data_IF_998030306558
#
_entry.id   IF_998030306558
#
_cell.length_a   1.000
_cell.length_b   1.000
_cell.length_c   1.000
_cell.angle_alpha   90.00
_cell.angle_beta   90.00
_cell.angle_gamma   90.00
#
_symmetry.space_group_name_H-M   'P 1'
#
loop_
_entity.id
_entity.type
_entity.pdbx_description
1 polymer ?
#
# COMPACT_ATOMS: atom_id res chain seq x y z
N UNK A 1 -0.26 8.26 57.14
CA UNK A 1 -0.30 7.19 56.13
C UNK A 1 -1.25 7.51 54.85
N UNK A 2 -0.87 8.33 54.14
CA UNK A 2 -2.37 8.41 53.16
C UNK A 2 -1.20 7.93 51.45
N UNK A 3 -2.12 6.75 51.25
CA UNK A 3 -2.02 6.67 50.21
C UNK A 3 -2.39 7.05 48.90
N UNK A 4 -1.38 7.58 48.18
CA UNK A 4 -1.71 8.72 46.76
C UNK A 4 -1.70 7.33 46.18
N UNK A 5 -3.41 7.34 45.36
CA UNK A 5 -3.89 6.66 44.71
C UNK A 5 -3.34 7.80 42.89
N UNK A 6 -2.69 6.78 42.56
CA UNK A 6 -1.79 7.28 40.85
C UNK A 6 -3.00 7.26 40.09
N UNK A 7 -3.82 8.04 40.06
CA UNK A 7 -5.03 7.47 38.97
C UNK A 7 -4.31 7.57 37.59
N UNK A 8 -3.72 6.34 36.94
CA UNK A 8 -3.38 6.41 35.96
C UNK A 8 -4.35 6.75 34.90
N UNK A 9 -4.27 7.83 34.30
CA UNK A 9 -4.86 8.04 32.84
C UNK A 9 -4.67 7.26 31.84
N UNK A 10 -5.88 6.38 31.37
CA UNK A 10 -5.68 5.53 30.06
C UNK A 10 -5.56 6.69 29.24
N UNK A 11 -4.01 7.00 28.11
CA UNK A 11 -4.55 7.30 27.43
C UNK A 11 -5.46 6.97 26.35
N UNK A 12 -6.14 8.42 25.79
CA UNK A 12 -7.39 7.61 24.83
C UNK A 12 -6.61 6.77 23.49
N UNK A 13 -6.53 5.51 23.67
CA UNK A 13 -5.73 5.26 22.26
C UNK A 13 -6.28 5.35 20.55
N UNK A 14 -5.29 6.23 20.43
CA UNK A 14 -5.50 6.57 18.68
C UNK A 14 -6.44 5.82 18.22
N UNK A 15 -7.33 6.07 16.83
CA UNK A 15 -7.75 5.85 15.95
C UNK A 15 -6.88 5.68 14.84
N UNK A 16 -7.13 4.34 14.17
CA UNK A 16 -6.12 3.95 13.06
C UNK A 16 -7.19 3.67 11.57
N UNK A 17 -7.17 4.40 10.87
CA UNK A 17 -7.81 4.00 9.49
C UNK A 17 -6.94 3.02 8.20
N UNK A 18 -7.69 2.65 7.55
CA UNK A 18 -7.17 1.93 6.28
C UNK A 18 -8.70 2.11 5.66
N UNK A 19 -8.21 2.83 4.76
CA UNK A 19 -8.60 3.54 3.38
C UNK A 19 -8.40 2.76 2.23
N UNK A 20 -9.38 1.90 1.49
CA UNK A 20 -9.21 1.18 0.29
C UNK A 20 -9.96 2.52 -0.55
N UNK A 21 -9.03 2.58 -1.69
CA UNK A 21 -9.17 3.78 -2.59
C UNK A 21 -9.44 2.93 -3.80
N UNK A 22 -10.42 2.90 -4.48
CA UNK A 22 -10.54 1.97 -5.95
C UNK A 22 -11.16 3.31 -7.12
N UNK A 23 -11.32 2.75 -7.90
CA UNK A 23 -11.90 3.54 -9.21
C UNK A 23 -13.46 3.43 -9.49
N UNK A 24 -13.99 2.68 -8.85
CA UNK A 24 -15.75 3.11 -8.51
C UNK A 24 -15.84 2.58 -7.00
N UNK A 25 -15.30 2.15 -6.26
CA UNK A 25 -15.98 2.48 -4.68
C UNK A 25 -14.64 2.50 -3.57
N UNK A 26 -14.82 3.08 -2.87
CA UNK A 26 -14.26 2.99 -1.44
C UNK A 26 -14.51 2.03 -0.36
N UNK A 27 -13.75 2.40 0.46
CA UNK A 27 -13.68 1.30 1.78
C UNK A 27 -13.34 1.84 2.91
N UNK A 28 -13.60 1.82 4.00
CA UNK A 28 -13.27 2.38 5.41
C UNK A 28 -13.65 1.55 6.60
N UNK A 29 -11.99 0.92 7.20
CA UNK A 29 -11.55 0.22 7.82
C UNK A 29 -11.23 1.10 9.29
N UNK A 30 -11.46 0.37 10.31
CA UNK A 30 -10.49 1.46 11.62
C UNK A 30 -10.03 0.28 13.07
N UNK A 31 -9.65 0.65 13.54
CA UNK A 31 -9.37 -0.27 14.23
C UNK A 31 -9.06 0.66 16.07
N UNK A 32 -9.21 0.37 17.24
CA UNK A 32 -9.46 1.28 18.19
C UNK A 32 -8.37 0.43 19.21
N UNK A 33 -7.22 1.27 19.26
CA UNK A 33 -6.06 0.33 20.47
C UNK A 33 -5.62 -0.87 19.94
N UNK A 34 -4.56 -1.16 20.63
CA UNK A 34 -3.45 -2.07 20.04
C UNK A 34 -3.83 -4.10 19.90
N UNK A 35 -3.74 -4.55 19.23
CA UNK A 35 -4.20 -5.44 18.82
C UNK A 35 -6.05 -6.17 18.22
N UNK A 36 -6.53 -4.86 18.27
CA UNK A 36 -8.04 -4.54 18.08
C UNK A 36 -8.48 -5.36 16.14
N UNK A 37 -9.34 -6.35 16.51
CA UNK A 37 -9.80 -6.09 14.77
C UNK A 37 -10.38 -4.96 14.27
N UNK A 38 -9.67 -4.80 13.04
CA UNK A 38 -10.27 -4.19 12.57
C UNK A 38 -11.78 -4.70 11.45
N UNK A 39 -12.86 -3.04 11.74
CA UNK A 39 -14.09 -3.39 11.64
C UNK A 39 -14.11 -2.30 10.44
N UNK A 40 -14.44 -2.86 10.02
CA UNK A 40 -15.06 -1.95 8.55
C UNK A 40 -16.31 -1.53 8.87
N UNK A 41 -16.61 0.24 7.90
CA UNK A 41 -17.59 1.42 7.74
C UNK A 41 -18.81 0.88 6.95
N UNK A 42 -20.09 0.24 7.39
CA UNK A 42 -21.02 -0.16 6.63
C UNK A 42 -21.22 1.97 5.82
N UNK A 43 -21.67 2.10 4.38
CA UNK A 43 -21.97 2.52 3.52
C UNK A 43 -23.59 3.02 3.84
N UNK A 44 -24.24 1.88 4.73
CA UNK A 44 -25.52 1.99 5.13
C UNK A 44 -26.02 1.49 6.21
N UNK A 45 -25.92 2.33 6.98
CA UNK A 45 -26.23 2.31 8.47
C UNK A 45 -27.25 0.61 8.82
N UNK A 46 -26.96 -0.56 9.65
CA UNK A 46 -27.21 -1.38 9.46
C UNK A 46 -26.82 -2.69 8.77
N UNK A 47 -26.65 -2.11 7.67
CA UNK A 47 -26.29 -3.13 6.24
C UNK A 47 -24.72 -3.45 6.46
N UNK A 48 -24.53 -4.84 5.81
CA UNK A 48 -23.00 -5.09 5.56
C UNK A 48 -22.33 -4.52 4.07
N UNK A 49 -23.25 -3.39 3.98
CA UNK A 49 -22.68 -2.82 2.23
C UNK A 49 -21.70 -1.76 2.78
N UNK A 50 -20.05 -2.37 2.48
CA UNK A 50 -18.93 -1.72 2.48
C UNK A 50 -18.52 -0.53 1.69
N UNK A 51 -18.98 -1.18 0.21
CA UNK A 51 -19.11 -0.21 -0.61
C UNK A 51 -19.28 1.36 -0.74
N UNK A 52 -18.59 2.18 -1.06
CA UNK A 52 -18.99 3.72 -1.02
C UNK A 52 -18.74 4.17 -2.62
N UNK A 53 -19.80 4.40 -3.68
CA UNK A 53 -19.15 4.50 -4.45
C UNK A 53 -18.59 6.20 -4.32
N UNK A 54 -17.64 6.06 -5.41
CA UNK A 54 -16.53 6.84 -5.66
C UNK A 54 -16.95 7.84 -6.30
N UNK A 55 -17.83 8.72 -6.26
CA UNK A 55 -18.61 9.49 -6.95
C UNK A 55 -18.96 11.36 -6.09
N UNK A 56 -19.41 11.45 -6.73
CA UNK A 56 -19.67 13.14 -6.68
C UNK A 56 -20.56 14.48 -7.70
N UNK A 57 -21.50 14.42 -7.00
CA UNK A 57 -22.82 15.28 -7.67
C UNK A 57 -22.85 17.09 -7.05
N UNK A 58 -22.62 17.38 -8.08
CA UNK A 58 -22.53 19.20 -7.83
C UNK A 58 -24.43 19.24 -7.87
N UNK A 59 -25.15 20.31 -6.82
CA UNK A 59 -26.26 20.84 -7.32
C UNK A 59 -26.37 22.08 -8.07
N UNK A 60 -27.19 22.07 -9.29
CA UNK A 60 -27.02 22.82 -10.18
C UNK A 60 -27.14 24.40 -9.55
N UNK A 61 -26.94 25.15 -9.50
CA UNK A 61 -26.80 26.43 -9.44
C UNK A 61 -26.48 26.95 -7.67
N UNK A 62 -25.88 26.14 -7.07
CA UNK A 62 -25.60 26.24 -6.06
C UNK A 62 -24.01 25.27 -5.60
N UNK A 63 -23.00 26.27 -4.85
CA UNK A 63 -22.41 25.56 -4.04
C UNK A 63 -22.01 23.97 -3.29
N UNK A 64 -23.45 23.44 -3.41
CA UNK A 64 -23.52 21.95 -2.28
C UNK A 64 -22.99 20.87 -3.13
N UNK A 65 -22.79 19.79 -2.49
CA UNK A 65 -21.70 18.56 -3.41
C UNK A 65 -22.01 17.43 -2.84
N UNK A 66 -22.81 16.14 -3.03
CA UNK A 66 -23.40 15.39 -2.67
C UNK A 66 -22.55 14.08 -2.96
N UNK A 67 -22.11 13.05 -2.26
CA UNK A 67 -21.52 11.65 -2.19
C UNK A 67 -21.64 10.39 -2.62
N UNK A 68 -21.60 9.83 -2.80
CA UNK A 68 -21.59 8.45 -2.69
C UNK A 68 -22.83 7.68 -3.01
N UNK A 69 -23.83 7.23 -2.57
CA UNK A 69 -25.14 6.64 -3.33
C UNK A 69 -26.06 7.80 -2.88
N UNK A 70 -25.50 8.76 -2.41
CA UNK A 70 -26.72 10.30 -2.28
C UNK A 70 -26.34 11.44 -3.86
N UNK A 71 -24.87 10.77 -3.92
CA UNK A 71 -24.48 11.58 -5.33
C UNK A 71 -25.55 11.32 -6.61
N UNK A 72 -25.54 9.80 -6.77
CA UNK A 72 -26.11 9.15 -7.82
C UNK A 72 -27.56 9.21 -7.85
N UNK A 73 -28.14 8.88 -6.35
CA UNK A 73 -30.25 9.26 -6.29
C UNK A 73 -30.25 11.00 -6.50
N UNK A 74 -28.88 11.82 -6.26
CA UNK A 74 -29.39 13.38 -6.57
C UNK A 74 -29.48 13.43 -8.22
N UNK A 75 -28.19 13.29 -8.53
CA UNK A 75 -28.20 13.26 -10.11
C UNK A 75 -29.63 12.73 -11.01
N UNK A 76 -29.91 11.61 -10.49
CA UNK A 76 -31.26 10.75 -11.26
C UNK A 76 -32.24 11.91 -10.85
N UNK A 77 -32.71 12.15 -9.39
CA UNK A 77 -34.13 12.29 -9.16
C UNK A 77 -34.29 14.12 -9.49
N UNK A 78 -32.87 15.18 -9.52
CA UNK A 78 -32.73 16.23 -8.96
C UNK A 78 -32.05 16.91 -10.29
N UNK A 79 -31.46 16.34 -10.79
CA UNK A 79 -30.44 16.91 -12.33
C UNK A 79 -29.62 17.69 -11.97
N UNK A 80 -29.18 16.88 -10.85
CA UNK A 80 -27.45 17.31 -10.47
C UNK A 80 -26.75 16.55 -11.64
N UNK A 81 -25.31 17.54 -11.65
CA UNK A 81 -23.95 16.63 -12.32
C UNK A 81 -23.30 16.15 -11.77
N UNK A 82 -23.22 14.98 -12.37
CA UNK A 82 -22.50 13.68 -11.67
C UNK A 82 -21.23 13.67 -12.10
N UNK A 83 -20.30 13.24 -11.29
CA UNK A 83 -18.93 13.34 -11.50
C UNK A 83 -17.77 12.29 -11.10
N UNK A 84 -17.59 11.23 -12.13
CA UNK A 84 -17.20 10.35 -11.71
C UNK A 84 -16.12 9.43 -12.55
N UNK A 85 -15.20 8.61 -11.73
CA UNK A 85 -13.83 8.16 -12.09
C UNK A 85 -12.92 9.37 -11.63
N UNK A 86 -13.15 10.04 -10.03
CA UNK A 86 -12.25 10.60 -9.76
C UNK A 86 -11.26 10.18 -9.48
N UNK A 87 -10.96 8.89 -9.42
CA UNK A 87 -9.58 8.52 -9.42
C UNK A 87 -8.41 8.51 -10.23
N UNK A 88 -8.66 8.47 -11.77
CA UNK A 88 -8.73 8.53 -12.43
C UNK A 88 -8.56 9.76 -13.17
N UNK A 89 -9.25 10.65 -12.77
CA UNK A 89 -9.51 12.62 -13.26
C UNK A 89 -8.00 12.93 -12.89
N UNK A 90 -8.05 12.46 -11.13
CA UNK A 90 -7.07 13.13 -10.44
C UNK A 90 -5.76 12.54 -10.70
N UNK A 91 -5.13 11.55 -11.50
CA UNK A 91 -4.56 10.46 -12.38
C UNK A 91 -4.38 11.30 -13.53
N UNK A 92 -5.02 12.18 -14.49
CA UNK A 92 -4.85 12.89 -15.51
C UNK A 92 -4.64 14.14 -14.90
N UNK A 93 -5.10 14.68 -14.13
CA UNK A 93 -4.66 16.04 -13.72
C UNK A 93 -5.23 16.79 -14.57
N UNK A 94 -6.61 17.12 -15.63
CA UNK A 94 -6.52 17.64 -15.89
C UNK A 94 -7.81 18.25 -14.97
N UNK A 95 -8.10 19.68 -15.42
CA UNK A 95 -9.66 20.62 -14.69
C UNK A 95 -10.61 19.76 -14.86
N UNK A 96 -11.54 19.62 -14.36
CA UNK A 96 -12.77 19.09 -14.60
C UNK A 96 -13.59 20.06 -14.66
N UNK A 97 -14.49 20.53 -15.65
CA UNK A 97 -15.46 21.40 -15.76
C UNK A 97 -16.66 20.86 -15.38
N UNK A 98 -17.28 21.53 -14.29
CA UNK A 98 -18.76 21.34 -13.93
C UNK A 98 -19.77 23.00 -13.87
N UNK A 99 -20.37 22.86 -15.04
CA UNK A 99 -21.36 24.31 -14.94
C UNK A 99 -20.65 24.99 -15.10
N UNK A 100 -19.20 25.82 -16.26
CA UNK A 100 -18.85 25.98 -16.52
C UNK A 100 -17.49 26.97 -15.53
N UNK A 101 -17.19 25.91 -15.11
CA UNK A 101 -15.98 26.32 -13.37
C UNK A 101 -15.49 25.34 -13.56
N UNK A 102 -14.09 25.45 -13.82
CA UNK A 102 -12.74 24.29 -13.48
C UNK A 102 -12.62 24.09 -12.21
N UNK A 103 -12.63 22.63 -11.12
CA UNK A 103 -12.18 22.47 -10.52
C UNK A 103 -10.94 21.19 -11.33
N UNK A 104 -10.41 21.72 -9.82
CA UNK A 104 -8.79 20.68 -9.45
C UNK A 104 -9.41 19.14 -8.66
N UNK A 105 -8.83 18.08 -9.90
CA UNK A 105 -9.21 17.01 -10.08
C UNK A 105 -8.83 16.36 -8.67
N UNK A 106 -7.41 16.75 -7.98
CA UNK A 106 -7.18 15.97 -6.86
C UNK A 106 -8.09 16.76 -5.38
N UNK A 107 -8.36 18.50 -6.09
CA UNK A 107 -9.46 18.40 -4.51
C UNK A 107 -10.54 17.71 -4.91
N UNK A 108 -11.05 17.69 -5.48
CA UNK A 108 -12.72 17.03 -5.90
C UNK A 108 -12.38 15.40 -5.15
N UNK A 109 -11.59 14.81 -5.38
CA UNK A 109 -11.11 13.23 -4.80
C UNK A 109 -10.69 13.55 -3.34
N UNK A 110 -10.14 15.01 -2.83
CA UNK A 110 -10.34 14.92 -1.58
C UNK A 110 -11.10 15.59 -0.79
N UNK A 111 -12.27 16.31 -1.74
CA UNK A 111 -13.66 16.43 -0.81
C UNK A 111 -14.15 15.26 -0.91
N UNK A 112 -14.06 13.93 -1.84
CA UNK A 112 -15.02 12.73 -1.74
C UNK A 112 -14.69 12.14 -0.57
N UNK A 113 -13.16 11.52 -0.39
CA UNK A 113 -12.59 10.76 0.77
C UNK A 113 -13.05 11.87 2.06
N UNK A 114 -12.95 13.33 1.88
CA UNK A 114 -13.15 14.11 3.44
C UNK A 114 -14.97 14.22 3.83
N UNK A 115 -15.86 13.66 2.90
CA UNK A 115 -16.68 13.15 2.88
C UNK A 115 -17.15 11.91 3.32
N UNK A 116 -17.07 10.98 2.56
CA UNK A 116 -16.93 9.63 3.21
C UNK A 116 -16.72 9.33 4.47
N UNK A 117 -15.28 9.83 5.12
CA UNK A 117 -14.76 9.85 6.34
C UNK A 117 -15.69 10.04 7.35
N UNK A 118 -17.06 11.03 6.93
CA UNK A 118 -17.46 11.26 8.10
C UNK A 118 -18.90 10.36 8.14
N UNK A 119 -18.75 9.37 7.62
CA UNK A 119 -19.66 8.01 8.25
C UNK A 119 -18.88 7.32 9.60
N UNK A 120 -17.89 7.50 9.52
CA UNK A 120 -16.99 7.18 10.79
C UNK A 120 -17.89 8.32 11.99
N UNK A 121 -18.18 9.57 11.95
CA UNK A 121 -18.67 10.46 12.71
C UNK A 121 -20.00 9.70 13.78
N UNK A 122 -20.19 8.71 13.15
CA UNK A 122 -21.45 7.86 14.02
C UNK A 122 -21.01 6.72 15.00
N UNK A 123 -19.38 6.47 14.86
CA UNK A 123 -19.07 5.63 15.86
C UNK A 123 -17.76 6.06 16.97
N UNK A 124 -16.87 7.33 16.05
CA UNK A 124 -15.79 7.78 16.10
C UNK A 124 -15.35 8.99 15.88
N UNK A 125 -15.14 10.36 16.47
CA UNK A 125 -14.33 11.07 16.45
C UNK A 125 -13.62 11.10 15.57
N UNK A 126 -13.73 11.57 14.22
CA UNK A 126 -12.28 12.25 13.00
C UNK A 126 -11.03 13.08 13.87
N UNK A 127 -11.73 13.59 15.01
CA UNK A 127 -10.47 14.34 16.03
C UNK A 127 -9.20 13.32 16.91
N UNK A 128 -9.80 12.35 16.64
CA UNK A 128 -8.90 10.72 17.20
C UNK A 128 -7.96 10.08 16.36
N UNK A 129 -8.27 10.08 15.15
CA UNK A 129 -7.68 9.71 14.37
C UNK A 129 -6.18 9.76 14.04
N UNK A 130 -5.16 8.86 14.97
CA UNK A 130 -3.39 9.22 14.80
C UNK A 130 -2.94 8.59 13.55
N UNK A 131 -3.64 7.82 12.71
CA UNK A 131 -3.12 7.68 11.13
C UNK A 131 -4.09 6.86 10.70
N UNK A 132 -3.42 7.19 9.58
CA UNK A 132 -4.27 7.02 7.82
C UNK A 132 -3.55 6.02 7.19
N UNK A 133 -3.81 4.88 6.44
CA UNK A 133 -3.23 3.96 5.71
C UNK A 133 -4.11 4.06 4.65
N UNK A 134 -4.05 4.79 3.25
CA UNK A 134 -4.29 4.76 1.85
C UNK A 134 -3.95 3.43 1.06
N UNK A 135 -4.96 2.32 0.81
CA UNK A 135 -4.58 1.23 -0.39
C UNK A 135 -5.22 1.70 -1.51
N UNK A 136 -4.51 1.55 -2.91
CA UNK A 136 -4.66 1.45 -4.10
C UNK A 136 -4.57 0.24 -4.78
N UNK A 137 -5.14 -0.04 -5.72
CA UNK A 137 -4.80 -1.54 -6.81
C UNK A 137 -3.24 -1.37 -7.42
N UNK A 138 -2.81 -0.34 -7.51
CA UNK A 138 -1.33 0.34 -8.01
C UNK A 138 -0.84 1.51 -7.71
N UNK A 139 0.47 1.19 -6.99
CA UNK A 139 1.24 2.63 -6.42
C UNK A 139 2.27 3.00 -6.93
N UNK A 140 2.00 3.74 -8.25
CA UNK A 140 2.55 4.38 -9.20
C UNK A 140 3.30 5.95 -8.80
N UNK A 141 4.48 6.23 -9.22
CA UNK A 141 4.74 7.51 -8.57
C UNK A 141 4.06 8.79 -8.52
N UNK A 142 2.84 8.51 -9.85
CA UNK A 142 1.48 9.50 -10.13
C UNK A 142 0.81 9.47 -9.08
N UNK A 143 0.49 8.04 -8.65
CA UNK A 143 -0.34 7.93 -7.72
C UNK A 143 0.05 8.62 -5.98
N UNK A 144 1.18 8.29 -5.80
CA UNK A 144 1.64 8.81 -4.40
C UNK A 144 1.68 10.31 -4.61
N UNK A 145 1.89 11.03 -6.00
CA UNK A 145 1.19 12.65 -5.96
C UNK A 145 0.11 13.02 -5.63
N UNK A 146 -0.91 12.01 -6.49
CA UNK A 146 -2.02 12.27 -6.04
C UNK A 146 -3.07 12.49 -4.72
N UNK A 147 -2.33 11.16 -4.30
CA UNK A 147 -2.60 10.55 -2.73
C UNK A 147 -1.52 11.36 -1.70
N UNK A 148 -0.57 12.46 -2.08
CA UNK A 148 0.19 13.18 -1.13
C UNK A 148 -0.57 13.94 -1.40
N UNK A 149 -1.07 14.86 -2.36
CA UNK A 149 -1.98 16.19 -2.32
C UNK A 149 -3.58 15.73 -1.95
N UNK A 150 -4.33 14.51 -1.70
CA UNK A 150 -5.44 14.22 -1.14
C UNK A 150 -5.44 14.37 0.08
N UNK A 151 -4.44 14.12 0.52
CA UNK A 151 -3.79 14.12 1.90
C UNK A 151 -4.04 15.44 2.45
N UNK A 152 -2.82 16.09 2.10
CA UNK A 152 -2.98 17.49 2.24
C UNK A 152 -4.09 18.23 2.32
N UNK A 153 -5.16 17.50 1.66
CA UNK A 153 -6.69 18.42 1.38
C UNK A 153 -7.30 17.92 2.28
N UNK A 154 -7.19 17.04 3.42
CA UNK A 154 -7.89 16.83 4.19
C UNK A 154 -7.94 17.47 5.28
N UNK A 155 -6.53 18.03 5.73
CA UNK A 155 -6.54 18.96 6.95
C UNK A 155 -6.75 18.02 8.16
N UNK A 156 -7.07 16.57 8.05
CA UNK A 156 -6.35 15.65 9.87
C UNK A 156 -5.12 15.91 10.46
N UNK A 157 -6.03 15.85 11.68
CA UNK A 157 -4.75 15.74 12.75
C UNK A 157 -3.62 14.78 12.83
N UNK A 158 -4.08 13.54 11.65
CA UNK A 158 -3.30 12.46 12.19
C UNK A 158 -2.33 12.93 12.15
N UNK A 159 -1.31 12.11 12.54
CA UNK A 159 0.18 12.07 12.93
C UNK A 159 1.24 11.64 11.50
N UNK A 160 0.50 10.51 11.11
CA UNK A 160 0.93 9.65 10.16
C UNK A 160 0.41 9.46 8.99
N UNK A 161 0.30 9.74 8.00
CA UNK A 161 -0.49 9.20 6.30
C UNK A 161 0.10 7.96 5.62
N UNK A 162 -0.14 7.41 5.04
CA UNK A 162 0.63 6.57 4.17
C UNK A 162 -0.24 5.91 3.43
N UNK A 163 0.97 5.32 2.47
CA UNK A 163 0.55 4.51 1.01
C UNK A 163 1.03 3.38 0.96
N UNK A 164 -0.41 2.33 0.39
CA UNK A 164 0.35 0.77 -0.08
C UNK A 164 -0.32 0.78 -1.26
N UNK A 165 -0.16 -0.56 -1.91
CA UNK A 165 -0.81 -1.00 -2.86
C UNK A 165 -2.01 -2.61 -2.33
N UNK A 166 -2.92 -3.01 -3.63
CA UNK A 166 -3.83 -4.08 -2.41
C UNK A 166 -3.05 -5.09 -2.53
N UNK A 167 -1.90 -5.21 -2.80
CA UNK A 167 -1.06 -6.60 -2.67
C UNK A 167 -0.47 -6.34 -1.11
N UNK A 168 0.09 -5.69 -0.65
CA UNK A 168 0.45 -5.34 0.57
C UNK A 168 -0.47 -5.58 2.02
N UNK A 169 -1.70 -4.71 1.18
CA UNK A 169 -3.10 -4.98 2.10
C UNK A 169 -3.09 -6.35 2.28
N UNK A 170 -3.17 -6.95 1.27
CA UNK A 170 -2.85 -9.12 1.17
C UNK A 170 -2.57 -9.41 2.28
N UNK A 171 -0.86 -8.93 1.89
CA UNK A 171 0.12 -9.83 2.74
C UNK A 171 -0.27 -9.12 3.99
N UNK A 172 -0.42 -8.25 4.52
CA UNK A 172 -0.76 -7.55 5.69
C UNK A 172 -2.00 -8.24 7.04
N UNK A 173 -2.86 -8.41 5.99
CA UNK A 173 -4.37 -8.77 5.89
C UNK A 173 -4.25 -10.52 6.26
N UNK A 174 -3.42 -11.20 5.36
CA UNK A 174 -2.51 -12.94 6.01
C UNK A 174 -1.81 -13.32 7.12
N UNK A 175 -0.80 -12.30 7.36
CA UNK A 175 0.06 -12.15 8.55
C UNK A 175 -1.19 -11.76 10.00
N UNK A 176 -2.26 -11.58 9.97
CA UNK A 176 -2.89 -11.30 10.71
C UNK A 176 -4.26 -12.51 11.00
N UNK A 177 -4.21 -12.95 10.09
CA UNK A 177 -5.00 -14.28 10.08
C UNK A 177 -3.77 -15.54 11.52
N UNK A 178 -5.08 -16.02 11.90
CA UNK A 178 -4.30 -17.50 12.31
C UNK A 178 -3.72 -18.18 11.40
N UNK A 179 -2.23 -18.87 12.49
CA UNK A 179 -1.43 -19.52 11.87
C UNK A 179 -2.23 -21.05 10.94
N UNK A 180 -2.69 -21.29 11.43
CA UNK A 180 -3.34 -22.48 10.23
C UNK A 180 -4.12 -22.13 9.26
N UNK A 181 -4.51 -20.96 9.03
CA UNK A 181 -5.18 -19.91 7.53
C UNK A 181 -4.26 -19.90 6.74
N UNK A 182 -2.87 -19.54 7.07
CA UNK A 182 -1.85 -18.91 6.41
C UNK A 182 -0.09 -20.10 6.87
N UNK A 183 -0.70 -21.02 6.77
CA UNK A 183 0.15 -22.14 7.14
C UNK A 183 0.92 -22.79 5.71
N UNK A 184 0.46 -22.68 4.83
CA UNK A 184 1.01 -22.20 3.46
C UNK A 184 0.50 -21.09 2.28
N UNK A 185 0.34 -21.32 1.28
CA UNK A 185 0.27 -20.29 0.45
C UNK A 185 -1.71 -19.97 0.71
N UNK A 186 -1.98 -18.69 0.38
CA UNK A 186 -2.92 -17.87 0.43
C UNK A 186 -3.31 -17.78 -0.58
N UNK A 187 -4.39 -17.89 -1.42
CA UNK A 187 -5.11 -17.29 -2.98
C UNK A 187 -5.85 -16.30 -2.73
N UNK A 188 -6.27 -15.45 -3.36
CA UNK A 188 -7.38 -14.49 -3.65
C UNK A 188 -8.22 -14.86 -5.12
N UNK A 189 -9.12 -15.29 -5.15
CA UNK A 189 -9.51 -15.29 -6.60
C UNK A 189 -10.49 -13.80 -6.58
N UNK A 190 -10.11 -12.94 -7.92
CA UNK A 190 -10.78 -11.39 -7.45
C UNK A 190 -11.97 -11.41 -9.05
N UNK A 191 -13.25 -10.83 -8.59
CA UNK A 191 -13.72 -11.36 -10.02
C UNK A 191 -14.65 -9.81 -10.24
N UNK A 192 -14.06 -8.71 -10.18
CA UNK A 192 -14.80 -7.84 -10.56
C UNK A 192 -15.34 -7.75 -12.10
N UNK A 193 -14.62 -7.27 -13.29
CA UNK A 193 -14.62 -7.40 -14.34
C UNK A 193 -14.31 -8.29 -15.23
N UNK A 194 -13.10 -8.72 -14.78
CA UNK A 194 -12.76 -10.10 -15.25
C UNK A 194 -12.06 -10.83 -14.16
N UNK A 195 -11.75 -12.00 -14.22
CA UNK A 195 -11.32 -12.83 -12.84
C UNK A 195 -9.32 -12.52 -13.03
N UNK A 196 -9.11 -12.87 -11.48
CA UNK A 196 -7.89 -12.03 -11.49
C UNK A 196 -7.61 -13.60 -10.28
N UNK A 197 -6.97 -14.00 -9.78
CA UNK A 197 -6.00 -14.81 -9.18
C UNK A 197 -4.76 -14.26 -8.06
N UNK A 198 -4.42 -14.14 -7.22
CA UNK A 198 -3.25 -13.55 -6.64
C UNK A 198 -3.16 -14.61 -5.33
N UNK A 199 -2.12 -14.96 -5.46
CA UNK A 199 -0.82 -16.32 -4.79
C UNK A 199 -0.08 -15.67 -3.69
N UNK A 200 -0.41 -15.72 -2.68
CA UNK A 200 0.93 -15.33 -1.34
C UNK A 200 1.70 -16.57 -1.21
N UNK A 201 3.12 -16.31 -1.40
CA UNK A 201 3.77 -17.53 -0.76
C UNK A 201 4.92 -16.85 -0.03
N UNK A 202 5.76 -17.72 0.88
CA UNK A 202 6.27 -17.09 2.31
C UNK A 202 7.20 -18.40 2.38
N UNK A 203 8.64 -17.92 1.56
CA UNK A 203 9.57 -18.38 1.44
C UNK A 203 10.42 -18.94 3.04
N UNK A 204 10.52 -19.65 3.51
CA UNK A 204 10.65 -20.23 5.07
C UNK A 204 12.45 -20.25 4.92
N UNK A 205 12.88 -20.62 4.10
CA UNK A 205 14.46 -20.81 3.73
C UNK A 205 15.21 -19.70 3.92
N UNK A 206 14.32 -18.58 4.23
CA UNK A 206 15.49 -17.11 3.83
C UNK A 206 15.14 -16.50 5.32
N UNK A 207 16.05 -15.81 6.26
CA UNK A 207 15.87 -15.12 7.47
C UNK A 207 16.20 -13.72 7.03
N UNK A 208 15.19 -12.73 7.01
CA UNK A 208 13.74 -12.99 7.30
C UNK A 208 12.96 -13.50 6.25
N UNK A 209 11.83 -14.12 6.57
CA UNK A 209 11.22 -15.11 5.70
C UNK A 209 10.91 -13.88 4.47
N UNK A 210 11.12 -14.22 2.70
CA UNK A 210 10.64 -13.27 1.90
C UNK A 210 9.08 -13.75 1.62
N UNK A 211 8.21 -12.99 1.69
CA UNK A 211 6.82 -13.21 0.87
C UNK A 211 6.72 -12.61 -0.04
N UNK A 212 5.81 -13.27 -1.71
CA UNK A 212 6.05 -12.81 -2.39
C UNK A 212 4.46 -12.95 -2.81
N UNK A 213 3.83 -12.32 -3.74
CA UNK A 213 2.49 -12.31 -4.64
C UNK A 213 2.36 -12.58 -5.73
N UNK A 214 2.54 -13.59 -6.34
CA UNK A 214 2.24 -13.96 -7.88
C UNK A 214 0.73 -13.45 -8.21
N UNK A 215 0.34 -12.85 -9.46
CA UNK A 215 -0.73 -12.46 -10.11
C UNK A 215 -0.48 -13.54 -11.05
N UNK A 216 -2.09 -13.46 -11.60
CA UNK A 216 -2.43 -14.24 -12.59
C UNK A 216 -4.09 -13.64 -13.33
N UNK A 217 -3.90 -12.96 -14.53
CA UNK A 217 -5.49 -12.69 -14.89
C UNK A 217 -6.14 -13.95 -15.74
N UNK A 218 -6.75 -14.37 -15.81
CA UNK A 218 -7.95 -14.72 -16.88
C UNK A 218 -8.67 -13.25 -17.30
N UNK A 219 -8.26 -13.34 -18.31
CA UNK A 219 -9.00 -12.44 -19.55
C UNK A 219 -10.48 -13.07 -20.13
N UNK A 220 -10.41 -14.02 -20.02
CA UNK A 220 -11.58 -14.71 -21.22
C UNK A 220 -12.67 -15.01 -19.77
N UNK A 221 -12.20 -15.13 -18.73
CA UNK A 221 -13.40 -14.98 -17.17
C UNK A 221 -13.81 -14.06 -17.68
N UNK A 222 -14.74 -13.25 -18.39
CA UNK A 222 -15.43 -11.77 -18.23
C UNK A 222 -16.74 -11.79 -17.49
N UNK A 223 -16.80 -11.00 -16.12
CA UNK A 223 -17.65 -10.46 -15.81
C UNK A 223 -19.40 -10.67 -17.01
N UNK A 224 -20.32 -11.59 -16.43
CA UNK A 224 -21.34 -11.75 -17.72
C UNK A 224 -22.48 -10.85 -17.11
N UNK A 225 -23.12 -10.05 -18.19
CA UNK A 225 -24.73 -9.77 -18.05
C UNK A 225 -25.57 -10.88 -18.21
N UNK A 226 -26.61 -11.12 -17.11
CA UNK A 226 -27.45 -12.26 -16.97
C UNK A 226 -28.77 -11.93 -18.06
N UNK A 227 -28.65 -13.03 -19.13
CA UNK A 227 -30.12 -13.08 -19.33
C UNK A 227 -31.42 -12.73 -18.68
N UNK A 228 -32.46 -12.10 -19.39
CA UNK A 228 -34.02 -11.86 -18.84
C UNK A 228 -34.25 -13.45 -18.71
N UNK A 229 -34.63 -14.11 -19.30
CA UNK A 229 -34.46 -15.58 -19.45
C UNK A 229 -34.45 -16.68 -18.81
N UNK A 230 -35.07 -16.97 -17.55
CA UNK A 230 -34.28 -17.80 -16.42
C UNK A 230 -33.68 -18.86 -16.86
N UNK A 231 -34.58 -20.00 -18.30
CA UNK A 231 -33.21 -21.30 -18.54
C UNK A 231 -32.32 -20.32 -19.28
N UNK A 232 -32.25 -19.47 -19.89
CA UNK A 232 -30.80 -19.03 -20.63
C UNK A 232 -29.66 -18.32 -19.20
N UNK A 233 -30.33 -17.60 -18.31
CA UNK A 233 -29.25 -17.50 -17.40
C UNK A 233 -28.66 -18.87 -16.78
N UNK A 234 -29.82 -20.10 -16.36
CA UNK A 234 -29.26 -20.78 -15.74
C UNK A 234 -27.74 -21.70 -16.27
N UNK A 235 -28.11 -21.76 -17.65
CA UNK A 235 -27.07 -21.78 -18.58
C UNK A 235 -26.25 -21.10 -18.64
N UNK A 236 -25.75 -19.93 -18.38
CA UNK A 236 -24.78 -19.10 -18.42
C UNK A 236 -24.13 -19.01 -17.09
N UNK A 237 -24.61 -19.18 -15.75
CA UNK A 237 -24.18 -19.50 -14.77
C UNK A 237 -23.77 -21.09 -14.92
N UNK A 238 -24.16 -22.25 -15.16
CA UNK A 238 -23.49 -23.54 -15.44
C UNK A 238 -22.02 -23.32 -16.32
N UNK A 239 -22.23 -22.59 -17.72
CA UNK A 239 -20.92 -22.17 -18.53
C UNK A 239 -19.89 -21.55 -17.43
N UNK A 240 -20.61 -20.71 -16.50
CA UNK A 240 -19.52 -20.03 -15.86
C UNK A 240 -18.79 -20.56 -14.90
N UNK A 241 -19.63 -21.31 -14.44
CA UNK A 241 -19.20 -22.26 -13.05
C UNK A 241 -18.06 -23.39 -14.01
N UNK A 242 -18.18 -24.12 -14.76
CA UNK A 242 -17.28 -24.68 -15.69
C UNK A 242 -16.04 -24.11 -15.71
N UNK A 243 -16.12 -23.40 -16.56
CA UNK A 243 -15.05 -22.46 -16.68
C UNK A 243 -13.96 -21.71 -15.77
N UNK A 244 -14.83 -21.55 -14.37
CA UNK A 244 -14.10 -21.37 -13.06
C UNK A 244 -13.67 -22.30 -12.62
N UNK A 245 -14.29 -23.86 -12.43
CA UNK A 245 -13.57 -24.70 -12.10
C UNK A 245 -12.51 -25.80 -13.04
N UNK A 246 -12.15 -25.15 -14.14
CA UNK A 246 -11.35 -25.66 -14.93
C UNK A 246 -9.86 -24.90 -14.40
N UNK A 247 -10.14 -22.98 -14.35
CA UNK A 247 -9.19 -22.19 -14.00
C UNK A 247 -8.85 -22.53 -11.98
N UNK A 248 -9.91 -23.03 -11.45
CA UNK A 248 -9.22 -23.50 -10.27
C UNK A 248 -8.52 -24.69 -10.30
N UNK A 249 -8.88 -25.91 -11.42
CA UNK A 249 -8.07 -27.06 -11.28
C UNK A 249 -6.34 -26.93 -11.88
N UNK A 250 -6.16 -25.84 -12.59
CA UNK A 250 -4.99 -25.51 -13.31
C UNK A 250 -4.17 -24.44 -12.67
N UNK A 251 -4.48 -23.09 -11.66
CA UNK A 251 -3.86 -23.22 -10.75
C UNK A 251 -3.50 -22.87 -9.62
N UNK A 252 -4.91 -24.20 -9.24
CA UNK A 252 -4.23 -24.91 -7.56
C UNK A 252 -3.38 -26.55 -7.63
N UNK A 253 -3.34 -26.62 -8.67
CA UNK A 253 -2.24 -27.90 -9.34
C UNK A 253 -0.77 -28.24 -8.35
N UNK A 254 -0.84 -26.96 -8.25
CA UNK A 254 0.86 -26.98 -7.90
C UNK A 254 0.99 -26.04 -6.55
N UNK A 255 1.58 -26.73 -5.39
CA UNK A 255 1.71 -26.29 -3.97
C UNK A 255 0.81 -26.84 -3.31
N UNK A 256 0.40 -26.43 -2.24
CA UNK A 256 -0.30 -26.95 -0.93
C UNK A 256 -1.11 -25.40 -0.72
N UNK A 257 -2.20 -25.54 -1.29
CA UNK A 257 -3.09 -23.67 -0.38
C UNK A 257 -4.02 -24.16 0.65
N UNK A 258 -3.30 -23.10 1.73
CA UNK A 258 -4.25 -23.16 2.93
C UNK A 258 -5.85 -22.53 3.42
N UNK A 259 -5.96 -21.48 2.68
CA UNK A 259 -7.12 -20.43 2.57
C UNK A 259 -7.03 -19.98 0.96
N UNK A 260 -8.56 -19.56 0.79
CA UNK A 260 -8.82 -18.87 -0.57
C UNK A 260 -9.42 -18.01 -0.56
N UNK A 261 -9.44 -16.85 -0.28
CA UNK A 261 -10.60 -15.99 -0.50
C UNK A 261 -11.27 -15.03 -1.75
N UNK A 262 -12.33 -15.24 -1.91
CA UNK A 262 -13.40 -14.38 -2.94
C UNK A 262 -14.10 -13.68 -2.93
N UNK A 263 -13.01 -12.62 -3.90
CA UNK A 263 -13.36 -11.10 -3.64
C UNK A 263 -14.03 -10.50 -4.73
N UNK A 264 -14.59 -9.35 -5.01
CA UNK A 264 -15.74 -8.38 -5.88
C UNK A 264 -16.87 -9.24 -5.80
N UNK A 265 -17.67 -8.39 -6.79
CA UNK A 265 -19.10 -8.76 -6.90
C UNK A 265 -19.48 -9.33 -8.04
N UNK A 266 -18.28 -9.84 -8.81
CA UNK A 266 -18.58 -10.94 -9.55
C UNK A 266 -19.19 -12.58 -8.99
N UNK A 267 -18.47 -12.33 -7.60
CA UNK A 267 -19.48 -13.80 -7.21
C UNK A 267 -20.22 -13.36 -6.30
N UNK A 268 -21.15 -12.79 -6.72
CA UNK A 268 -22.40 -12.42 -5.69
C UNK A 268 -23.55 -13.01 -5.92
N UNK A 269 -23.55 -13.58 -7.13
CA UNK A 269 -24.65 -13.99 -7.67
C UNK A 269 -25.28 -15.26 -7.92
N UNK A 270 -24.19 -16.46 -6.85
CA UNK A 270 -24.42 -17.38 -6.71
C UNK A 270 -24.40 -18.73 -7.67
N UNK A 271 -23.44 -18.71 -8.44
CA UNK A 271 -23.41 -19.29 -9.65
C UNK A 271 -22.23 -20.61 -9.36
N UNK A 272 -21.34 -19.67 -8.72
CA UNK A 272 -19.93 -20.62 -8.20
C UNK A 272 -20.35 -22.12 -8.04
N UNK A 273 -21.01 -22.89 -7.89
CA UNK A 273 -21.79 -24.14 -7.15
C UNK A 273 -20.36 -25.33 -7.00
N UNK A 274 -20.00 -25.86 -8.26
CA UNK A 274 -19.66 -27.06 -8.27
C UNK A 274 -17.72 -26.17 -8.16
N UNK A 275 -17.83 -24.93 -8.33
CA UNK A 275 -16.27 -24.75 -7.87
C UNK A 275 -15.92 -24.60 -6.77
N UNK A 276 -17.21 -24.19 -6.13
CA UNK A 276 -16.93 -23.88 -4.58
C UNK A 276 -17.00 -25.48 -3.84
N UNK A 277 -17.47 -26.39 -4.37
CA UNK A 277 -17.17 -27.77 -3.80
C UNK A 277 -15.58 -28.27 -4.43
N UNK A 278 -15.00 -28.22 -5.16
CA UNK A 278 -13.67 -28.15 -5.60
C UNK A 278 -12.66 -27.32 -4.87
N UNK A 279 -12.77 -26.21 -4.43
CA UNK A 279 -12.23 -24.89 -3.45
C UNK A 279 -12.17 -25.23 -2.46
N UNK A 280 -13.47 -25.85 -1.39
CA UNK A 280 -13.50 -26.12 -0.34
C UNK A 280 -12.91 -27.91 0.23
N UNK A 281 -12.34 -28.42 -0.97
CA UNK A 281 -11.65 -29.49 -0.73
C UNK A 281 -10.23 -29.45 -0.11
N UNK A 282 -10.23 -29.96 1.39
CA UNK A 282 -8.94 -29.46 2.30
C UNK A 282 -8.60 -28.20 2.34
N UNK A 283 -9.25 -27.03 2.39
CA UNK A 283 -8.88 -25.73 2.40
C UNK A 283 -10.22 -24.98 3.28
N UNK A 284 -9.73 -24.04 3.45
CA UNK A 284 -10.62 -23.07 3.93
C UNK A 284 -10.92 -21.74 3.06
N UNK A 285 -12.43 -21.48 2.82
CA UNK A 285 -12.95 -20.74 1.88
C UNK A 285 -13.74 -19.61 2.07
N UNK A 286 -13.23 -18.10 2.08
CA UNK A 286 -13.65 -17.34 2.58
C UNK A 286 -14.22 -16.35 1.33
N UNK A 287 -15.67 -15.59 1.41
CA UNK A 287 -16.27 -14.79 0.71
C UNK A 287 -16.40 -13.87 1.35
N UNK A 288 -15.90 -12.22 0.88
CA UNK A 288 -16.13 -11.10 1.54
C UNK A 288 -15.46 -10.44 0.56
N UNK A 289 -15.16 -8.66 1.11
CA UNK A 289 -15.11 -7.61 -0.05
C UNK A 289 -14.12 -6.74 0.65
N UNK A 290 -14.03 -6.38 1.75
CA UNK A 290 -13.43 -5.64 2.65
C UNK A 290 -11.84 -5.81 3.01
N UNK A 291 -11.19 -6.87 2.63
CA UNK A 291 -10.02 -7.26 2.78
C UNK A 291 -8.49 -6.42 3.09
N UNK A 292 -8.58 -5.63 1.55
CA UNK A 292 -7.73 -4.73 1.19
C UNK A 292 -7.80 -3.59 2.45
N UNK A 293 -8.89 -2.95 2.48
CA UNK A 293 -9.17 -1.52 3.83
C UNK A 293 -8.84 -2.52 4.74
N UNK A 294 -8.99 -3.76 5.63
CA UNK A 294 -8.85 -4.10 6.81
C UNK A 294 -6.97 -4.37 6.99
N UNK A 295 -7.01 -5.15 5.90
CA UNK A 295 -5.20 -5.12 4.90
C UNK A 295 -4.62 -4.14 5.43
N UNK A 296 -5.02 -2.46 5.03
CA UNK A 296 -4.59 -1.38 5.44
C UNK A 296 -4.27 -0.74 7.01
N UNK A 297 -5.44 -1.12 7.58
CA UNK A 297 -5.49 -0.98 8.93
C UNK A 297 -4.62 -1.90 9.70
N UNK A 298 -4.03 -2.92 9.07
CA UNK A 298 -3.24 -3.95 10.07
C UNK A 298 -1.78 -3.50 9.52
N UNK A 299 -1.39 -3.12 8.45
CA UNK A 299 0.10 -2.73 7.82
C UNK A 299 0.27 -1.04 8.86
N UNK A 300 -0.57 -0.33 8.96
CA UNK A 300 -0.35 0.39 9.53
C UNK A 300 -0.37 0.67 11.12
N UNK A 301 -0.80 -0.38 11.67
CA UNK A 301 -0.84 -0.90 12.97
C UNK A 301 0.52 -1.19 13.29
N UNK A 302 1.15 -2.34 12.83
CA UNK A 302 2.79 -3.04 12.38
C UNK A 302 3.54 -2.12 12.22
N UNK A 303 3.15 -0.44 11.54
CA UNK A 303 4.25 -0.07 11.41
C UNK A 303 4.12 1.53 12.58
N UNK A 304 3.53 1.40 13.01
CA UNK A 304 3.58 2.34 13.85
C UNK A 304 3.91 1.49 15.53
N UNK A 305 3.83 0.21 15.61
CA UNK A 305 4.35 -0.91 16.74
C UNK A 305 4.48 -2.20 15.77
N UNK A 306 5.90 -2.76 15.03
CA UNK A 306 5.79 -4.02 14.65
C UNK A 306 6.17 -4.63 15.38
N UNK A 307 4.88 -5.92 15.50
CA UNK A 307 5.17 -7.40 16.25
C UNK A 307 6.41 -8.12 15.95
N UNK A 308 6.44 -8.99 16.61
CA UNK A 308 7.47 -10.10 17.07
C UNK A 308 7.17 -10.71 15.34
N UNK A 309 6.23 -11.03 15.12
CA UNK A 309 5.78 -11.89 13.69
C UNK A 309 6.27 -11.25 12.66
N UNK A 310 5.68 -9.88 11.99
CA UNK A 310 5.91 -8.91 11.64
C UNK A 310 6.93 -8.73 11.13
N UNK A 311 8.20 -9.38 11.91
CA UNK A 311 9.34 -8.33 11.89
C UNK A 311 10.62 -9.79 11.29
N UNK A 312 9.39 -10.96 11.34
CA UNK A 312 10.42 -12.30 10.93
C UNK A 312 9.71 -12.44 9.58
N UNK A 313 8.89 -11.67 8.44
CA UNK A 313 8.49 -11.79 7.53
C UNK A 313 9.29 -10.07 6.73
N UNK A 314 9.43 -10.58 5.64
CA UNK A 314 9.20 -9.31 4.64
C UNK A 314 8.74 -9.07 3.18
N UNK A 315 8.18 -8.87 2.96
CA UNK A 315 7.41 -8.44 1.89
C UNK A 315 7.71 -7.61 0.70
N UNK A 316 8.44 -8.31 -0.61
CA UNK A 316 9.14 -8.08 -1.48
C UNK A 316 7.70 -7.52 -2.86
N UNK A 317 7.38 -6.74 -2.84
CA UNK A 317 6.33 -5.93 -3.57
C UNK A 317 7.19 -5.31 -4.96
N UNK A 318 6.49 -5.54 -5.80
CA UNK A 318 7.08 -4.56 -7.20
C UNK A 318 7.54 -3.02 -6.35
N UNK A 319 7.06 -2.29 -6.04
CA UNK A 319 7.33 -1.51 -4.97
C UNK A 319 8.13 -1.04 -4.30
N UNK A 320 8.86 -2.05 -3.70
CA UNK A 320 9.78 -2.48 -2.75
C UNK A 320 10.79 -2.42 -3.33
N UNK A 321 12.11 -1.95 -2.66
CA UNK A 321 13.29 -2.37 -2.42
C UNK A 321 13.57 -3.84 -2.61
N UNK A 322 14.33 -4.40 -3.47
CA UNK A 322 14.80 -5.87 -3.84
C UNK A 322 15.78 -5.95 -2.98
N UNK A 323 17.03 -5.06 -2.61
CA UNK A 323 18.56 -5.47 -2.25
C UNK A 323 18.58 -3.85 -0.81
N UNK A 324 19.33 -4.91 -0.19
CA UNK A 324 20.10 -3.51 0.81
C UNK A 324 21.13 -3.07 -0.13
N UNK A 325 21.21 -1.52 0.32
CA UNK A 325 22.50 -0.62 -0.24
C UNK A 325 23.10 -0.30 1.03
N UNK A 326 24.54 -0.60 1.17
CA UNK A 326 25.32 -0.17 2.40
C UNK A 326 26.96 -0.03 1.73
N UNK A 327 27.78 0.06 2.62
CA UNK A 327 28.90 0.12 2.57
C UNK A 327 29.88 -0.21 3.49
N UNK A 328 31.10 -0.55 3.14
CA UNK A 328 31.92 -0.36 3.96
C UNK A 328 32.81 0.10 5.15
N UNK A 329 32.41 0.46 6.47
CA UNK A 329 32.95 1.47 7.20
C UNK A 329 33.70 0.73 8.26
N UNK A 330 34.76 1.46 9.12
CA UNK A 330 35.54 1.46 9.76
C UNK A 330 34.73 2.08 11.37
N UNK A 331 34.09 1.26 12.29
CA UNK A 331 33.55 1.72 13.23
C UNK A 331 34.76 1.33 14.17
N UNK A 332 35.32 2.44 15.36
CA UNK A 332 35.79 2.14 16.13
C UNK A 332 37.21 1.60 15.97
N UNK A 333 37.67 1.84 14.33
CA UNK A 333 39.06 0.94 14.13
C UNK A 333 39.06 -0.79 13.48
N UNK A 334 37.38 -1.33 13.69
CA UNK A 334 36.93 -2.35 13.21
C UNK A 334 36.33 -2.87 12.16
N UNK A 335 36.50 -3.13 10.99
CA UNK A 335 35.77 -3.23 9.65
C UNK A 335 33.92 -3.74 9.97
N UNK A 336 33.27 -3.00 9.58
CA UNK A 336 31.52 -2.91 9.97
C UNK A 336 30.89 -2.55 8.41
N UNK A 337 29.97 -3.43 8.06
CA UNK A 337 29.07 -3.10 7.59
C UNK A 337 27.89 -1.61 7.96
N UNK A 338 27.70 -1.02 6.66
CA UNK A 338 27.10 0.15 7.42
C UNK A 338 25.69 0.47 6.38
N UNK A 339 24.49 0.10 7.39
CA UNK A 339 23.21 0.02 6.46
C UNK A 339 22.84 1.29 5.73
N UNK A 340 22.19 1.53 4.75
CA UNK A 340 22.17 2.65 4.35
C UNK A 340 20.60 2.68 3.61
N UNK A 341 19.89 1.76 2.83
CA UNK A 341 18.81 1.29 3.25
C UNK A 341 18.02 -0.22 2.75
N UNK A 342 17.30 -0.36 3.06
CA UNK A 342 16.88 -1.30 3.79
C UNK A 342 15.87 -2.04 2.44
N UNK A 343 16.06 -3.49 2.14
CA UNK A 343 15.23 -4.51 1.14
C UNK A 343 13.80 -4.37 1.93
N UNK A 344 12.74 -4.55 1.21
CA UNK A 344 11.20 -4.83 1.52
C UNK A 344 11.05 -2.93 2.39
N UNK A 345 11.35 -1.70 2.22
CA UNK A 345 11.42 -0.29 2.21
C UNK A 345 10.72 -0.06 0.74
N UNK A 346 9.53 1.03 1.12
CA UNK A 346 8.96 1.44 -0.20
C UNK A 346 10.08 2.46 -0.97
N UNK A 347 10.28 2.30 -2.12
CA UNK A 347 11.36 3.30 -3.01
C UNK A 347 10.81 4.30 -2.87
N UNK A 348 9.76 4.97 -2.76
CA UNK A 348 9.28 6.31 -2.90
C UNK A 348 9.68 6.85 -0.91
N UNK A 349 9.89 6.47 -0.46
CA UNK A 349 10.18 6.47 1.16
C UNK A 349 11.91 6.41 1.17
N UNK A 350 12.53 5.80 0.68
CA UNK A 350 14.00 5.02 1.43
C UNK A 350 14.43 5.94 0.30
N UNK A 351 15.19 6.79 1.56
CA UNK A 351 16.00 7.92 1.50
C UNK A 351 16.51 7.84 2.82
N UNK A 352 18.03 8.02 2.87
CA UNK A 352 19.27 8.32 3.87
C UNK A 352 20.08 9.86 3.72
N UNK A 353 20.61 9.78 4.85
CA UNK A 353 21.56 11.18 4.55
C UNK A 353 22.29 11.11 6.11
N UNK A 354 23.66 11.08 5.83
CA UNK A 354 24.73 10.73 6.57
C UNK A 354 26.34 11.52 6.38
N UNK A 355 26.81 11.42 7.32
CA UNK A 355 28.51 11.73 7.13
C UNK A 355 29.24 10.86 6.97
N UNK A 356 30.66 10.75 6.47
CA UNK A 356 31.82 9.80 6.66
C UNK A 356 32.39 10.66 6.75
N UNK A 357 33.84 9.85 7.04
CA UNK A 357 34.90 10.16 6.78
C UNK A 357 35.74 9.34 5.90
N UNK A 358 36.23 10.13 5.15
CA UNK A 358 37.08 9.31 3.92
C UNK A 358 38.44 9.26 4.38
N UNK A 359 38.75 7.82 4.69
CA UNK A 359 40.02 7.20 5.05
C UNK A 359 41.01 7.36 3.93
N UNK A 360 40.92 7.55 2.93
CA UNK A 360 42.03 7.86 1.58
C UNK A 360 41.19 7.64 0.62
N UNK A 361 42.07 8.20 -0.79
CA UNK A 361 41.63 8.22 -1.78
C UNK A 361 40.21 9.03 -2.63
N UNK A 362 39.88 8.96 -3.79
CA UNK A 362 38.87 9.68 -4.35
C UNK A 362 37.45 9.07 -4.85
N UNK A 363 37.13 7.95 -4.19
CA UNK A 363 35.96 6.78 -4.43
C UNK A 363 35.11 6.92 -3.30
N UNK A 364 33.80 6.76 -3.18
CA UNK A 364 33.12 6.11 -2.19
C UNK A 364 32.17 4.76 -3.07
N UNK A 365 32.58 3.82 -2.07
CA UNK A 365 31.91 2.79 -2.63
C UNK A 365 30.61 1.97 -2.19
N UNK A 366 29.42 1.92 -2.77
CA UNK A 366 28.30 1.43 -2.39
C UNK A 366 28.65 0.06 -2.62
N UNK A 367 27.64 -0.95 -1.79
CA UNK A 367 27.01 -2.47 -1.87
C UNK A 367 25.75 -2.72 -1.86
N UNK A 368 25.17 -3.39 -2.59
CA UNK A 368 24.29 -3.77 -3.24
C UNK A 368 23.83 -4.94 -3.22
N UNK A 369 23.00 -5.76 -1.78
CA UNK A 369 23.14 -6.91 -1.60
C UNK A 369 21.77 -7.37 -1.72
N UNK A 370 22.03 -8.15 -2.70
CA UNK A 370 19.61 -8.76 -3.00
C UNK A 370 19.43 -9.53 -1.85
N UNK A 371 18.41 -9.37 -1.44
CA UNK A 371 17.47 -10.10 -0.55
C UNK A 371 16.88 -11.54 -0.58
N UNK A 372 16.92 -11.64 -2.23
CA UNK A 372 16.10 -13.03 -2.88
C UNK A 372 17.40 -13.78 -3.03
N UNK A 373 18.57 -13.62 -3.18
CA UNK A 373 19.54 -14.23 -3.45
C UNK A 373 20.93 -13.57 -4.36
N UNK A 374 22.13 -13.94 -4.89
CA UNK A 374 22.82 -13.46 -5.39
C UNK A 374 24.28 -12.91 -4.81
N UNK A 375 24.87 -12.38 -5.06
CA UNK A 375 26.44 -11.87 -5.39
C UNK A 375 26.27 -10.49 -4.23
N UNK A 376 26.98 -10.41 -3.29
CA UNK A 376 27.04 -8.44 -3.56
C UNK A 376 27.53 -8.08 -4.78
N UNK A 377 26.87 -6.43 -5.01
CA UNK A 377 27.36 -5.92 -6.42
C UNK A 377 28.31 -4.66 -5.60
N UNK A 378 29.25 -4.18 -6.46
CA UNK A 378 29.83 -3.28 -5.98
C UNK A 378 29.41 -1.89 -6.87
N UNK A 379 29.22 -0.83 -6.30
CA UNK A 379 29.20 0.59 -6.80
C UNK A 379 29.96 1.91 -6.71
N UNK A 380 30.65 2.17 -7.36
CA UNK A 380 31.72 3.07 -7.07
C UNK A 380 31.36 4.28 -7.76
N UNK A 381 31.83 5.66 -6.88
CA UNK A 381 31.40 7.39 -6.99
C UNK A 381 32.57 7.72 -6.69
N UNK A 382 32.77 8.38 -7.81
CA UNK A 382 34.40 8.84 -7.99
C UNK A 382 34.29 10.44 -8.02
N UNK A 383 35.05 11.04 -6.92
CA UNK A 383 35.04 12.26 -6.11
C UNK A 383 35.67 13.13 -7.37
N UNK A 384 35.71 13.58 -8.64
CA UNK A 384 36.58 13.96 -9.41
C UNK A 384 36.97 15.50 -8.58
N UNK A 385 38.02 15.64 -8.77
CA UNK A 385 39.06 16.51 -7.91
C UNK A 385 38.98 17.01 -6.65
N UNK A 386 38.56 16.38 -6.10
CA UNK A 386 38.42 16.60 -4.63
C UNK A 386 39.78 16.61 -3.77
N UNK A 387 40.41 17.99 -3.01
CA UNK A 387 41.37 18.37 -2.59
C UNK A 387 42.09 17.04 -1.91
N UNK A 388 43.30 17.61 -2.36
CA UNK A 388 44.24 16.23 -1.65
C UNK A 388 44.63 16.61 -0.28
N UNK A 389 44.13 15.85 0.34
CA UNK A 389 44.10 16.06 2.14
C UNK A 389 44.95 14.80 2.66
N UNK A 390 45.48 14.94 3.60
CA UNK A 390 46.07 13.70 4.52
C UNK A 390 45.14 12.75 5.00
N UNK A 391 45.29 11.77 5.29
CA UNK A 391 44.80 9.88 5.87
C UNK A 391 43.65 10.77 6.86
N UNK A 392 42.31 10.49 6.37
CA UNK A 392 41.04 10.65 7.37
C UNK A 392 40.87 12.09 7.79
N UNK A 393 41.44 12.85 6.83
CA UNK A 393 40.90 14.41 6.84
C UNK A 393 40.08 15.23 5.87
N UNK A 394 39.38 14.60 5.45
CA UNK A 394 38.10 14.63 4.72
C UNK A 394 36.49 13.89 5.08
N UNK A 395 35.60 14.83 5.63
CA UNK A 395 34.38 14.55 6.13
C UNK A 395 33.61 14.74 4.72
N UNK A 396 32.53 13.75 4.68
CA UNK A 396 31.80 13.87 3.29
C UNK A 396 30.23 13.48 3.99
N UNK A 397 29.59 14.65 3.41
CA UNK A 397 27.69 14.77 4.27
C UNK A 397 27.13 13.15 2.69
N UNK A 398 26.90 12.48 2.99
CA UNK A 398 26.23 11.50 1.59
C UNK A 398 24.34 11.62 1.81
N UNK A 399 24.21 12.06 0.99
CA UNK A 399 22.19 11.95 0.31
C UNK A 399 22.35 11.24 -0.18
N UNK A 400 21.49 9.56 -0.28
CA UNK A 400 21.13 8.71 -1.15
C UNK A 400 19.34 8.51 -0.99
N UNK A 401 18.96 8.89 -2.20
CA UNK A 401 17.43 8.67 -2.26
C UNK A 401 17.24 8.06 -3.34
N UNK A 402 16.06 6.89 -3.50
CA UNK A 402 15.38 6.22 -4.30
C UNK A 402 14.67 7.25 -5.07
N UNK A 403 15.10 7.20 -7.16
CA UNK A 403 14.24 8.15 -8.10
C UNK A 403 13.56 6.68 -8.63
N UNK A 404 13.55 5.43 -8.54
CA UNK A 404 12.99 4.81 -9.16
C UNK A 404 12.84 3.23 -8.12
N UNK A 405 12.25 2.58 -8.25
CA UNK A 405 12.63 0.74 -7.53
C UNK A 405 13.94 0.31 -7.69
N UNK A 406 14.75 0.45 -8.85
CA UNK A 406 15.56 -0.03 -8.85
C UNK A 406 17.06 0.91 -9.05
N UNK A 407 16.48 2.32 -8.91
CA UNK A 407 17.45 3.85 -9.38
C UNK A 407 17.81 4.28 -7.92
N UNK A 408 18.60 4.62 -7.46
CA UNK A 408 19.14 5.87 -6.37
C UNK A 408 20.13 7.38 -6.92
N UNK A 409 19.45 7.91 -6.48
CA UNK A 409 20.68 9.12 -6.56
C UNK A 409 21.18 9.18 -5.41
N UNK A 410 22.22 9.08 -5.71
CA UNK A 410 23.44 9.71 -4.52
C UNK A 410 24.36 11.11 -4.60
N UNK A 411 24.01 12.16 -3.66
CA UNK A 411 24.78 13.10 -3.74
C UNK A 411 25.33 13.20 -2.42
N UNK A 412 27.14 13.77 -3.26
CA UNK A 412 28.20 13.56 -1.73
C UNK A 412 28.44 14.94 -1.93
N UNK A 413 28.78 15.52 -0.63
CA UNK A 413 28.99 16.87 -0.28
C UNK A 413 30.69 16.69 0.29
N UNK A 414 31.82 17.86 0.20
CA UNK A 414 32.92 17.65 0.72
C UNK A 414 32.40 18.57 1.96
N UNK A 415 32.58 18.16 2.72
CA UNK A 415 32.17 19.10 4.15
C UNK A 415 34.07 19.39 5.03
N UNK A 416 34.68 19.22 3.99
CA UNK A 416 36.12 19.72 4.90
C UNK A 416 36.49 18.56 6.38
N UNK A 417 37.40 19.38 7.18
CA UNK A 417 37.43 19.28 8.45
C UNK A 417 38.25 19.70 9.16
N UNK A 418 37.41 20.77 9.76
CA UNK A 418 37.61 21.98 10.83
C UNK A 418 38.23 22.71 9.88
N UNK A 419 39.28 23.87 10.64
CA UNK A 419 39.26 24.89 10.25
C UNK A 419 40.83 24.91 9.11
N UNK A 420 41.87 23.77 9.80
CA UNK A 420 42.53 23.28 8.57
C UNK A 420 42.33 23.01 7.03
N UNK A 421 41.34 22.05 7.48
CA UNK A 421 41.13 21.66 5.74
C UNK A 421 39.65 22.30 5.72
N UNK A 422 39.39 23.37 5.10
CA UNK A 422 37.58 24.00 5.16
C UNK A 422 37.61 23.36 3.77
N UNK A 423 35.70 22.91 3.82
CA UNK A 423 34.65 22.62 2.63
C UNK A 423 35.68 23.44 1.37
N UNK A 424 35.47 22.52 -0.13
CA UNK A 424 36.15 23.23 -0.89
C UNK A 424 34.92 23.80 -1.83
N UNK A 425 33.41 23.63 -0.97
CA UNK A 425 32.40 23.84 -2.41
C UNK A 425 32.05 22.89 -2.94
N UNK A 426 32.53 21.60 -2.79
CA UNK A 426 32.15 20.76 -4.24
C UNK A 426 30.71 19.98 -4.37
N UNK A 427 29.90 19.08 -5.00
CA UNK A 427 29.44 18.39 -4.71
C UNK A 427 29.16 17.45 -5.69
N UNK A 428 29.13 16.06 -5.95
CA UNK A 428 28.83 15.50 -6.60
C UNK A 428 27.72 14.55 -6.65
N UNK A 429 27.27 14.48 -7.94
CA UNK A 429 25.99 13.22 -8.09
C UNK A 429 25.88 12.31 -9.15
N UNK A 430 25.49 11.18 -8.58
CA UNK A 430 25.96 10.02 -9.33
C UNK A 430 24.35 9.35 -9.34
N UNK A 431 24.05 8.33 -10.19
CA UNK A 431 22.96 7.88 -10.18
C UNK A 431 23.68 6.14 -10.74
N UNK A 432 22.97 5.31 -9.42
CA UNK A 432 23.51 3.62 -9.25
C UNK A 432 22.45 3.08 -9.87
N UNK A 433 22.63 1.73 -9.59
CA UNK A 433 21.48 0.82 -9.62
C UNK A 433 21.73 -0.15 -8.76
N UNK A 434 20.29 -0.23 -8.00
CA UNK A 434 20.08 -1.16 -7.07
C UNK A 434 19.51 -2.57 -7.06
#
# INVERSE_FOLDING_TARGET
MFQSQKDGKKSAKGVILGYDLGHQFAQISYCTGDGAEPETVSAVTGTEQYNIPAVLCKRAGVGQWYYGKEAVKFAREEGGILVEDLLMLAQRGEDVMVEGEAFDPAALLALFVKRSLSLLNIRLSLYQVDALMFTVEELTPRMVDVLSRVAAGLQLKAKTICFQNHLESFYAYTLHQDEELRKNDVVIFEYNTSLRMLRLECNQRTSPMVVLIEQMEFPDVLRRVWAQEEQEREKQKQELDQLFAHTVRETLEEGIVSTIFLLGDGFKEGWAKESLKLLCRGRRVFQGNNLYSKGACYAMMERLNPSAEWKKHVYLGADKLKSNVGMKALRRGEDSYYAILDAGTNWYEAASDFDVILEEGNTVDFLITPLTGGGVMGRQVHLAGIPDRPRAATRLNIHVEMTAVNQASVTIEDLGFGELFPPSGKAWTATIQV
#
